data_IF_115180893900
#
_entry.id   IF_115180893900
#
_cell.length_a   1.000
_cell.length_b   1.000
_cell.length_c   1.000
_cell.angle_alpha   90.00
_cell.angle_beta   90.00
_cell.angle_gamma   90.00
#
_symmetry.space_group_name_H-M   'P 1'
#
loop_
_entity.id
_entity.type
_entity.pdbx_description
1 polymer ?
#
# COMPACT_ATOMS: atom_id res chain seq x y z
N UNK A 1 -10.38 -5.59 15.56
CA UNK A 1 -9.19 -6.46 14.88
C UNK A 1 -9.26 -6.31 13.02
N UNK A 2 -10.35 -6.55 12.48
CA UNK A 2 -10.83 -6.42 11.33
C UNK A 2 -11.15 -5.15 10.35
N UNK A 3 -11.80 -4.31 10.99
CA UNK A 3 -11.50 -3.11 10.17
C UNK A 3 -10.32 -2.41 10.30
N UNK A 4 -9.55 -2.62 11.75
CA UNK A 4 -7.98 -2.28 11.74
C UNK A 4 -6.97 -2.77 11.02
N UNK A 5 -7.30 -3.96 10.51
CA UNK A 5 -6.59 -4.39 9.21
C UNK A 5 -6.70 -4.01 7.74
N UNK A 6 -7.76 -3.18 7.59
CA UNK A 6 -8.03 -2.54 5.83
C UNK A 6 -7.49 -1.25 5.95
N UNK A 7 -7.66 -0.34 7.40
CA UNK A 7 -6.96 0.83 7.30
C UNK A 7 -5.98 1.00 7.91
N UNK A 8 -5.26 0.10 8.22
CA UNK A 8 -3.79 0.73 8.78
C UNK A 8 -2.72 -0.04 8.58
N UNK A 9 -1.16 0.78 8.72
CA UNK A 9 -0.09 -0.15 8.36
C UNK A 9 0.56 -0.71 9.52
N UNK A 10 -0.28 -1.25 10.66
CA UNK A 10 0.24 -1.66 11.61
C UNK A 10 0.79 -3.37 11.33
N UNK A 11 1.38 -3.80 11.97
CA UNK A 11 2.17 -5.40 11.99
C UNK A 11 0.08 -6.20 11.80
N UNK A 12 0.34 -7.38 11.63
CA UNK A 12 -0.64 -8.30 12.63
C UNK A 12 -0.26 -8.37 13.79
N UNK A 13 0.81 -8.88 14.07
CA UNK A 13 1.07 -8.95 15.44
C UNK A 13 1.18 -7.53 16.33
N UNK A 14 1.13 -6.21 16.20
CA UNK A 14 0.63 -5.14 16.27
C UNK A 14 -0.69 -4.96 16.72
N UNK A 15 -1.44 -5.42 15.59
CA UNK A 15 -2.85 -5.11 15.42
C UNK A 15 -3.19 -5.98 16.75
N UNK A 16 -3.14 -6.98 16.89
CA UNK A 16 -2.82 -8.43 17.47
C UNK A 16 -2.97 -7.70 19.20
N UNK A 17 -1.64 -7.64 19.67
CA UNK A 17 -1.28 -7.30 20.67
C UNK A 17 -2.29 -6.12 21.48
N UNK A 18 -2.23 -4.71 20.49
CA UNK A 18 -3.10 -3.92 21.20
C UNK A 18 -4.68 -3.76 21.19
N UNK A 19 -4.95 -5.04 20.34
CA UNK A 19 -6.52 -5.39 20.21
C UNK A 19 -6.92 -6.25 21.92
N UNK A 20 -5.77 -7.37 22.17
CA UNK A 20 -5.72 -8.11 23.24
C UNK A 20 -5.54 -7.27 24.56
N UNK A 21 -4.75 -6.42 24.40
CA UNK A 21 -4.25 -5.05 25.75
C UNK A 21 -5.15 -5.06 26.56
N UNK A 22 -6.42 -4.86 26.27
CA UNK A 22 -7.19 -3.96 26.84
C UNK A 22 -8.51 -5.27 26.91
N UNK A 23 -8.27 -6.12 27.17
CA UNK A 23 -9.37 -7.65 27.26
C UNK A 23 -9.16 -8.58 28.37
N UNK A 24 -10.46 -8.80 29.32
CA UNK A 24 -10.23 -9.44 30.12
C UNK A 24 -9.87 -10.49 30.50
N UNK A 25 -9.02 -11.44 31.02
CA UNK A 25 -8.34 -12.82 31.05
C UNK A 25 -9.29 -13.72 30.97
N UNK A 26 -10.27 -13.65 31.11
CA UNK A 26 -11.43 -14.61 30.67
C UNK A 26 -12.17 -14.85 29.43
N UNK A 27 -11.86 -13.39 28.54
CA UNK A 27 -11.98 -14.09 27.45
C UNK A 27 -11.00 -14.10 25.79
N UNK A 28 -9.85 -14.21 26.91
CA UNK A 28 -8.58 -14.35 26.76
C UNK A 28 -8.27 -15.89 25.95
N UNK A 29 -8.95 -16.67 27.20
CA UNK A 29 -9.13 -18.04 26.91
C UNK A 29 -9.69 -18.97 26.24
N UNK A 30 -10.93 -17.80 25.84
CA UNK A 30 -11.93 -17.71 24.90
C UNK A 30 -11.58 -17.89 23.27
N UNK A 31 -10.51 -16.81 22.52
CA UNK A 31 -10.03 -16.67 21.72
C UNK A 31 -9.03 -17.73 20.91
N UNK A 32 -9.27 -17.87 19.73
CA UNK A 32 -8.83 -18.86 18.58
C UNK A 32 -7.03 -17.87 18.79
N UNK A 33 -6.34 -19.62 18.61
CA UNK A 33 -5.00 -19.46 18.79
C UNK A 33 -4.48 -18.20 18.15
N UNK A 34 -3.55 -17.28 18.44
CA UNK A 34 -2.93 -15.97 18.13
C UNK A 34 -2.30 -16.32 16.85
N UNK A 35 -1.92 -17.58 16.18
CA UNK A 35 -1.61 -17.48 14.80
C UNK A 35 -2.54 -17.48 13.85
N UNK A 36 -4.14 -17.96 14.28
CA UNK A 36 -5.57 -18.16 13.30
C UNK A 36 -5.99 -16.42 13.05
N UNK A 37 -5.98 -15.73 14.56
CA UNK A 37 -6.28 -14.91 14.35
C UNK A 37 -5.07 -13.20 13.35
N UNK A 38 -3.75 -14.00 13.54
CA UNK A 38 -2.56 -12.90 12.57
C UNK A 38 -3.46 -13.54 11.21
N UNK A 39 -3.51 -14.86 10.67
CA UNK A 39 -3.81 -14.80 9.62
C UNK A 39 -4.92 -14.08 9.10
N UNK A 40 -5.96 -14.18 9.78
CA UNK A 40 -7.97 -13.74 9.56
C UNK A 40 -6.95 -12.01 8.94
N UNK A 41 -6.47 -11.41 10.16
CA UNK A 41 -5.76 -10.08 9.85
C UNK A 41 -5.48 -10.05 8.63
N UNK A 42 -4.32 -11.20 7.81
CA UNK A 42 -3.48 -10.61 6.81
C UNK A 42 -4.80 -11.09 5.88
N UNK A 43 -5.72 -11.60 6.00
CA UNK A 43 -6.48 -12.48 4.81
C UNK A 43 -7.63 -10.45 4.56
N UNK A 44 -7.81 -10.39 6.08
CA UNK A 44 -8.00 -8.51 5.79
C UNK A 44 -7.92 -7.31 4.86
N UNK A 45 -6.83 -7.52 5.17
CA UNK A 45 -5.81 -6.60 4.51
C UNK A 45 -5.73 -6.31 2.80
N UNK A 46 -5.90 -7.34 2.16
CA UNK A 46 -6.43 -7.12 0.88
C UNK A 46 -7.70 -7.38 0.41
N UNK A 47 -8.78 -7.70 1.75
CA UNK A 47 -10.18 -7.53 1.20
C UNK A 47 -10.79 -7.03 0.04
N UNK A 48 -10.20 -5.22 -0.06
CA UNK A 48 -10.94 -4.52 -0.56
C UNK A 48 -9.79 -4.09 -1.96
N UNK A 49 -8.41 -4.51 -1.88
CA UNK A 49 -7.89 -4.25 -3.10
C UNK A 49 -8.38 -4.96 -4.51
N UNK A 50 -8.06 -3.98 -5.39
CA UNK A 50 -8.42 -4.67 -6.48
C UNK A 50 -7.99 -5.55 -7.09
N UNK A 51 -8.62 -6.56 -7.72
CA UNK A 51 -7.91 -8.22 -8.58
C UNK A 51 -6.84 -7.18 -9.34
N UNK A 52 -5.98 -8.14 -9.40
CA UNK A 52 -4.45 -7.98 -9.86
C UNK A 52 -5.32 -7.76 -11.65
N UNK A 53 -4.50 -6.57 -12.42
CA UNK A 53 -4.99 -6.52 -13.88
C UNK A 53 -4.43 -7.95 -14.63
N UNK A 54 -4.80 -8.38 -15.54
CA UNK A 54 -4.35 -9.14 -16.83
C UNK A 54 -3.58 -8.86 -17.71
N UNK A 55 -3.36 -7.19 -17.47
CA UNK A 55 -2.56 -6.93 -18.72
C UNK A 55 -2.11 -5.16 -17.60
N UNK A 56 -1.24 -4.70 -18.83
CA UNK A 56 -0.64 -3.15 -18.95
C UNK A 56 -1.77 -2.32 -19.16
N UNK A 57 -2.75 -2.21 -19.93
CA UNK A 57 -3.82 -2.13 -19.92
C UNK A 57 -5.15 -1.55 -19.39
N UNK A 58 -4.91 -2.99 -18.37
CA UNK A 58 -6.40 -2.89 -17.36
C UNK A 58 -6.10 -2.22 -16.05
N UNK A 59 -4.68 -2.14 -16.10
CA UNK A 59 -4.12 -1.14 -14.39
C UNK A 59 -4.69 0.41 -15.07
N UNK A 60 -5.54 0.60 -14.08
CA UNK A 60 -6.57 1.34 -13.46
C UNK A 60 -6.45 2.34 -11.92
N UNK A 61 -5.48 3.83 -12.00
CA UNK A 61 -4.71 3.91 -10.99
C UNK A 61 -6.13 5.56 -10.45
N UNK A 62 -6.41 5.13 -9.70
CA UNK A 62 -7.24 6.21 -9.84
C UNK A 62 -8.07 6.38 -7.73
N UNK A 63 -8.64 7.44 -7.36
CA UNK A 63 -9.14 7.48 -5.91
C UNK A 63 -8.03 7.62 -4.92
N UNK A 64 -8.10 7.14 -3.76
CA UNK A 64 -6.90 7.33 -3.00
C UNK A 64 -5.55 6.50 -3.20
N UNK A 65 -5.74 5.63 -4.85
CA UNK A 65 -4.13 5.40 -5.52
C UNK A 65 -3.99 5.91 -5.94
N UNK A 66 -4.51 7.17 -6.17
CA UNK A 66 -3.67 8.41 -7.03
C UNK A 66 -2.85 9.29 -5.61
N UNK A 67 -3.15 8.95 -4.48
CA UNK A 67 -2.91 10.28 -3.24
C UNK A 67 -1.82 9.53 -2.48
N UNK A 68 -0.74 10.03 -1.47
CA UNK A 68 0.14 10.11 -0.21
C UNK A 68 -1.04 10.85 0.90
N UNK A 69 -2.17 9.76 1.38
CA UNK A 69 -2.28 10.63 2.34
C UNK A 69 -3.63 11.14 1.56
N UNK A 70 -3.96 12.44 2.15
CA UNK A 70 -4.78 13.82 1.56
C UNK A 70 -3.75 14.10 0.25
N UNK A 71 -2.53 14.19 -0.17
CA UNK A 71 -1.50 14.97 -1.06
C UNK A 71 -1.66 14.20 -2.34
N UNK A 72 -1.96 14.90 -3.73
CA UNK A 72 -1.68 14.20 -4.94
C UNK A 72 -0.31 13.62 -5.61
N UNK A 73 -0.09 12.64 -5.83
CA UNK A 73 0.89 11.67 -5.34
C UNK A 73 1.41 11.37 -7.32
N UNK A 74 0.16 10.34 -7.99
CA UNK A 74 0.37 10.29 -9.41
C UNK A 74 0.37 11.64 -10.15
N UNK A 75 1.52 11.69 -10.26
CA UNK A 75 1.65 13.35 -11.29
C UNK A 75 1.57 13.40 -12.06
N UNK A 76 1.75 12.39 -13.14
CA UNK A 76 1.45 11.95 -14.54
C UNK A 76 1.32 9.84 -14.64
N UNK A 77 0.36 9.95 -15.86
CA UNK A 77 -0.12 8.65 -16.38
C UNK A 77 -0.25 8.88 -18.23
N UNK A 78 1.00 8.77 -19.24
CA UNK A 78 0.66 9.24 -20.41
C UNK A 78 -0.27 7.90 -20.78
N UNK A 79 -1.10 6.94 -20.07
CA UNK A 79 -2.21 6.54 -20.88
C UNK A 79 -2.07 4.56 -20.88
N UNK A 80 -2.93 4.34 -20.94
CA UNK A 80 -3.36 2.48 -20.98
C UNK A 80 -2.56 2.10 -22.99
N UNK A 81 -2.98 2.54 -23.81
CA UNK A 81 -2.85 2.93 -25.17
C UNK A 81 -1.82 3.51 -25.15
N UNK A 82 -0.72 4.01 -24.71
CA UNK A 82 1.06 4.11 -24.83
C UNK A 82 1.60 3.21 -25.01
N UNK A 83 2.34 3.06 -26.15
CA UNK A 83 3.44 1.82 -26.42
C UNK A 83 4.62 1.78 -25.62
N UNK A 84 4.92 2.59 -24.89
CA UNK A 84 5.33 2.59 -23.53
C UNK A 84 4.83 3.60 -22.62
N UNK A 85 4.21 2.85 -21.69
CA UNK A 85 3.32 3.49 -20.51
C UNK A 85 4.55 4.12 -19.51
N UNK A 86 4.40 5.45 -18.78
CA UNK A 86 4.90 5.81 -17.83
C UNK A 86 3.98 6.06 -17.07
N UNK A 87 4.66 5.84 -15.46
CA UNK A 87 3.22 6.19 -14.46
C UNK A 87 5.12 7.31 -13.70
N UNK A 88 4.46 8.52 -13.03
CA UNK A 88 5.45 9.20 -12.60
C UNK A 88 4.14 9.29 -11.18
N UNK A 89 5.20 9.15 -9.87
CA UNK A 89 4.60 9.60 -8.90
C UNK A 89 5.64 10.12 -8.35
N UNK A 90 5.09 11.46 -7.51
CA UNK A 90 5.79 12.22 -6.61
C UNK A 90 4.99 12.75 -5.58
N UNK A 91 5.80 13.62 -4.60
CA UNK A 91 4.97 14.64 -3.91
C UNK A 91 5.41 16.11 -4.38
N UNK A 92 4.74 17.31 -4.43
CA UNK A 92 4.59 18.65 -4.81
C UNK A 92 6.38 18.50 -4.12
N UNK A 93 5.92 18.50 -2.78
CA UNK A 93 7.35 18.72 -1.75
C UNK A 93 8.39 18.14 -2.21
N UNK A 94 8.40 16.84 -2.06
CA UNK A 94 9.31 16.42 -2.80
C UNK A 94 10.63 16.87 -4.29
N UNK A 95 9.32 16.92 -5.17
CA UNK A 95 9.81 17.86 -6.25
C UNK A 95 10.66 18.78 -5.78
N UNK A 96 9.55 20.34 -5.27
CA UNK A 96 10.44 21.30 -4.95
C UNK A 96 11.75 20.83 -4.34
N UNK A 97 12.12 20.34 -3.21
CA UNK A 97 13.60 19.36 -2.74
C UNK A 97 14.20 19.34 -3.53
N UNK A 98 13.99 18.18 -4.81
CA UNK A 98 15.11 17.91 -5.73
C UNK A 98 15.00 19.53 -6.75
N UNK A 99 13.94 20.22 -6.95
CA UNK A 99 14.41 21.23 -7.67
C UNK A 99 15.57 22.02 -7.35
N UNK A 100 15.31 22.19 -5.76
CA UNK A 100 16.30 23.23 -4.76
C UNK A 100 17.66 22.20 -4.19
N UNK A 101 17.89 21.43 -4.74
CA UNK A 101 19.21 20.57 -4.56
C UNK A 101 20.05 20.72 -5.04
N UNK A 102 21.31 21.05 -5.00
CA UNK A 102 22.66 20.72 -5.60
C UNK A 102 23.25 19.73 -6.44
N UNK A 103 22.87 18.52 -5.82
CA UNK A 103 23.31 17.51 -5.97
C UNK A 103 21.90 16.28 -5.43
N UNK A 104 21.65 15.51 -6.63
CA UNK A 104 20.37 14.29 -6.46
C UNK A 104 21.11 12.62 -7.01
N UNK A 105 21.08 12.04 -5.59
CA UNK A 105 21.45 10.95 -5.22
C UNK A 105 20.57 10.01 -6.13
N UNK A 106 20.30 9.11 -6.82
CA UNK A 106 19.02 8.25 -7.66
C UNK A 106 20.20 6.96 -7.68
N UNK A 107 19.10 5.97 -7.46
CA UNK A 107 19.63 4.69 -7.95
C UNK A 107 18.18 3.92 -8.36
N UNK A 108 18.97 2.98 -9.32
CA UNK A 108 17.74 2.95 -10.34
C UNK A 108 17.81 1.31 -10.19
N UNK A 109 16.55 0.83 -9.21
CA UNK A 109 16.18 -0.82 -9.22
C UNK A 109 15.07 -1.16 -10.21
N UNK A 110 15.48 -1.75 -11.13
CA UNK A 110 14.96 -2.45 -12.46
C UNK A 110 14.29 -3.68 -11.93
N UNK A 111 15.04 -4.61 -10.91
CA UNK A 111 14.63 -6.25 -11.05
C UNK A 111 13.90 -5.85 -10.06
N UNK A 112 12.85 -5.04 -9.50
CA UNK A 112 11.28 -4.63 -8.75
C UNK A 112 10.07 -4.23 -9.60
N UNK A 113 10.44 -3.89 -10.67
CA UNK A 113 9.40 -3.27 -12.12
C UNK A 113 8.45 -4.15 -11.69
N UNK A 114 7.07 -3.78 -11.73
CA UNK A 114 6.08 -4.21 -11.80
C UNK A 114 6.05 -5.49 -12.99
N UNK A 115 5.56 -6.52 -13.06
CA UNK A 115 5.08 -7.52 -13.80
C UNK A 115 4.83 -6.93 -15.51
N UNK A 116 3.90 -6.32 -15.54
CA UNK A 116 3.71 -5.31 -16.80
C UNK A 116 4.17 -4.19 -17.04
N UNK A 117 5.36 -3.83 -16.60
CA UNK A 117 6.31 -2.81 -16.64
C UNK A 117 8.01 -2.85 -17.14
N UNK A 118 8.11 -3.94 -17.10
CA UNK A 118 9.67 -4.47 -17.81
C UNK A 118 9.88 -4.83 -19.20
#
# INVERSE_FOLDING_TARGET
MKKKAQISNATPSQIFAESVSNVPHAVLLELPKEEHVKRTIRNHRGYNDPSKPASRKELVIEGDWCLYGEKRFLLNDNGPDANERVLIFATDSGLSLLASSNTWFIDGNFGLAPEYFN
#
